data_IF_032654352341
#
_entry.id   IF_032654352341
#
_cell.length_a   1.000
_cell.length_b   1.000
_cell.length_c   1.000
_cell.angle_alpha   90.00
_cell.angle_beta   90.00
_cell.angle_gamma   90.00
#
_symmetry.space_group_name_H-M   'P 1'
#
loop_
_entity.id
_entity.type
_entity.pdbx_description
1 polymer ?
#
# COMPACT_ATOMS: atom_id res chain seq x y z
N UNK A 1 15.04 -6.58 15.53
CA UNK A 1 14.54 -5.02 15.62
C UNK A 1 15.12 -4.37 16.88
N UNK A 2 15.28 -4.82 17.84
CA UNK A 2 16.18 -4.15 19.16
C UNK A 2 17.88 -4.03 18.77
N UNK A 3 18.62 -4.59 17.63
CA UNK A 3 19.50 -4.98 17.27
C UNK A 3 19.72 -3.81 16.05
N UNK A 4 19.42 -3.21 15.52
CA UNK A 4 19.45 -2.12 14.53
C UNK A 4 19.59 -0.85 14.87
N UNK A 5 18.97 -0.35 16.46
CA UNK A 5 18.86 1.26 16.61
C UNK A 5 17.90 1.44 16.79
N UNK A 6 16.96 0.86 16.06
CA UNK A 6 15.65 1.24 15.85
C UNK A 6 14.39 1.60 16.52
N UNK A 7 14.31 1.59 18.04
CA UNK A 7 13.89 1.75 18.71
C UNK A 7 14.42 2.71 19.94
N UNK A 8 13.62 3.65 19.96
CA UNK A 8 13.92 4.54 21.10
C UNK A 8 12.83 4.30 22.21
N UNK A 9 13.44 4.38 23.52
CA UNK A 9 13.31 4.99 24.52
C UNK A 9 11.95 6.08 24.32
N UNK A 10 10.86 5.84 25.29
CA UNK A 10 9.45 7.15 25.27
C UNK A 10 10.69 8.41 26.00
N UNK A 11 10.18 9.20 25.48
CA UNK A 11 10.56 10.71 25.90
C UNK A 11 10.34 10.56 27.36
N UNK A 12 11.39 11.39 28.58
CA UNK A 12 10.83 11.25 29.84
C UNK A 12 9.99 12.42 30.55
N UNK A 13 9.74 13.32 29.12
CA UNK A 13 8.22 14.14 29.57
C UNK A 13 7.37 14.24 28.35
N UNK A 14 6.96 12.37 27.90
CA UNK A 14 5.79 12.26 27.42
C UNK A 14 4.49 12.45 28.08
N UNK A 15 3.69 12.60 27.61
CA UNK A 15 2.37 12.62 28.46
C UNK A 15 1.51 11.34 28.34
N UNK A 16 1.26 11.05 29.49
CA UNK A 16 0.52 9.95 29.96
C UNK A 16 -1.06 10.23 29.59
N UNK A 17 -1.85 9.22 28.93
CA UNK A 17 -3.18 9.61 28.16
C UNK A 17 -4.03 8.04 28.89
N UNK A 18 -5.47 8.50 30.09
CA UNK A 18 -5.88 7.31 30.36
C UNK A 18 -6.74 6.68 29.36
N UNK A 19 -6.64 5.28 28.57
CA UNK A 19 -7.56 5.00 27.35
C UNK A 19 -9.28 4.78 28.38
N UNK A 20 -10.61 5.46 27.39
CA UNK A 20 -11.63 4.40 28.18
C UNK A 20 -12.18 3.60 27.56
N UNK A 21 -12.35 2.54 28.00
CA UNK A 21 -12.63 1.49 28.25
C UNK A 21 -13.52 1.12 26.69
N UNK A 22 -13.38 0.40 26.28
CA UNK A 22 -14.08 0.43 24.84
C UNK A 22 -13.38 1.16 23.71
N UNK A 23 -12.56 1.50 24.22
CA UNK A 23 -11.79 2.27 23.30
C UNK A 23 -11.33 2.25 21.81
N UNK A 24 -10.61 0.47 21.62
CA UNK A 24 -11.08 -0.43 20.40
C UNK A 24 -11.53 -0.69 19.89
N UNK A 25 -13.10 -1.02 20.38
CA UNK A 25 -13.97 -1.53 20.24
C UNK A 25 -14.93 -1.71 18.36
N UNK A 26 -14.46 -0.46 18.05
CA UNK A 26 -14.87 0.14 15.99
C UNK A 26 -13.56 -0.26 15.65
N UNK A 27 -12.47 -0.47 16.18
CA UNK A 27 -10.81 -0.41 15.32
C UNK A 27 -10.83 -1.47 14.63
N UNK A 28 -10.35 -0.77 13.60
CA UNK A 28 -10.17 -1.77 12.27
C UNK A 28 -8.45 -2.13 11.89
N UNK A 29 -8.31 -3.76 12.00
CA UNK A 29 -6.73 -3.94 11.51
C UNK A 29 -6.95 -3.40 10.01
N UNK A 30 -5.74 -2.86 10.49
CA UNK A 30 -5.33 -1.97 8.45
C UNK A 30 -3.81 -3.28 8.82
N UNK A 31 -3.73 -3.95 8.12
CA UNK A 31 -2.15 -4.39 7.85
C UNK A 31 -1.37 -3.86 6.70
N UNK A 32 -0.42 -3.14 7.36
CA UNK A 32 0.47 -2.14 5.91
C UNK A 32 0.22 -3.11 4.45
N UNK A 33 -0.48 -1.91 4.03
CA UNK A 33 -0.39 -2.72 2.39
C UNK A 33 0.96 -3.93 2.13
N UNK A 34 0.55 -5.03 1.09
CA UNK A 34 1.57 -5.57 0.75
C UNK A 34 3.04 -4.83 -0.06
N UNK A 35 3.84 -5.30 0.06
CA UNK A 35 5.19 -4.28 0.22
C UNK A 35 4.52 -3.24 -1.50
N UNK A 36 4.64 -1.50 -1.29
CA UNK A 36 4.37 -1.06 -2.14
C UNK A 36 4.60 -0.86 -3.33
N UNK A 37 3.40 -0.52 -4.20
CA UNK A 37 3.96 -0.21 -5.79
C UNK A 37 5.79 0.05 -6.19
N UNK A 38 5.99 -0.87 -6.67
CA UNK A 38 7.41 -0.75 -7.08
C UNK A 38 7.86 0.10 -8.28
N UNK A 39 8.40 1.11 -8.51
CA UNK A 39 8.59 1.92 -9.57
C UNK A 39 9.35 1.44 -10.78
N UNK A 40 8.94 0.97 -12.17
CA UNK A 40 9.71 -0.30 -12.63
C UNK A 40 9.66 0.60 -14.36
N UNK A 41 10.73 0.84 -14.96
CA UNK A 41 10.62 1.35 -16.39
C UNK A 41 10.70 0.05 -17.40
N UNK A 42 8.85 0.15 -17.43
CA UNK A 42 8.43 -0.57 -18.64
C UNK A 42 8.13 -0.16 -19.89
N UNK A 43 8.39 -1.04 -21.30
CA UNK A 43 8.12 -0.31 -21.84
C UNK A 43 6.48 -1.09 -22.30
N UNK A 44 5.92 -0.35 -23.13
CA UNK A 44 4.35 -0.47 -23.31
C UNK A 44 4.26 0.09 -25.00
N UNK A 45 3.36 -0.73 -25.87
CA UNK A 45 2.88 -0.41 -26.72
C UNK A 45 2.02 1.23 -26.70
N UNK A 46 2.04 1.98 -28.06
CA UNK A 46 1.66 3.32 -27.62
C UNK A 46 0.14 3.37 -27.76
N UNK A 47 -0.32 3.07 -28.72
CA UNK A 47 -1.43 2.35 -28.93
C UNK A 47 -2.44 2.10 -27.53
N UNK A 48 -1.78 0.96 -26.88
CA UNK A 48 -2.20 0.69 -25.42
C UNK A 48 -2.09 1.64 -23.90
N UNK A 49 -0.92 2.41 -24.71
CA UNK A 49 -1.46 3.64 -23.42
C UNK A 49 -1.95 4.48 -23.75
N UNK A 50 -2.33 5.01 -25.10
CA UNK A 50 -2.89 6.15 -25.33
C UNK A 50 -4.49 5.73 -25.16
N UNK A 51 -4.49 4.77 -25.22
CA UNK A 51 -6.34 4.29 -25.12
C UNK A 51 -6.58 4.25 -23.05
N UNK A 52 -5.18 3.68 -22.53
CA UNK A 52 -5.44 4.02 -21.23
C UNK A 52 -5.50 5.58 -20.87
N UNK A 53 -5.08 6.39 -21.22
CA UNK A 53 -4.47 7.72 -21.27
C UNK A 53 -6.16 8.50 -21.35
N UNK A 54 -6.63 8.12 -22.46
CA UNK A 54 -8.14 8.30 -23.05
C UNK A 54 -8.80 8.31 -21.72
N UNK A 55 -8.92 7.55 -20.94
CA UNK A 55 -9.97 7.14 -20.25
C UNK A 55 -10.19 8.05 -18.86
N UNK A 56 -8.74 9.25 -19.17
CA UNK A 56 -8.76 10.13 -18.04
C UNK A 56 -7.95 9.89 -16.72
N UNK A 57 -8.23 10.58 -15.66
CA UNK A 57 -7.45 10.49 -14.14
C UNK A 57 -7.25 9.10 -13.62
N UNK A 58 -6.83 8.47 -13.14
CA UNK A 58 -6.21 7.07 -12.72
C UNK A 58 -5.65 5.99 -13.83
N UNK A 59 -5.47 6.19 -14.84
CA UNK A 59 -5.16 5.80 -16.14
C UNK A 59 -4.34 5.10 -15.46
N UNK A 60 -2.90 5.18 -14.79
CA UNK A 60 -2.70 3.94 -14.32
C UNK A 60 -2.64 3.19 -13.27
N UNK A 61 -4.04 3.30 -13.00
CA UNK A 61 -4.41 2.56 -11.47
C UNK A 61 -5.27 1.44 -12.03
N UNK A 62 -6.01 1.56 -13.14
CA UNK A 62 -6.81 1.20 -14.06
C UNK A 62 -6.02 0.15 -14.75
N UNK A 63 -4.86 0.46 -15.41
CA UNK A 63 -3.66 -0.87 -16.00
C UNK A 63 -3.27 -1.54 -14.69
N UNK A 64 -2.76 -0.78 -13.48
CA UNK A 64 -2.01 -1.57 -12.96
C UNK A 64 -2.96 -2.65 -12.52
N UNK A 65 -4.43 -2.38 -11.95
CA UNK A 65 -5.98 -2.80 -11.70
C UNK A 65 -5.62 -4.49 -12.66
N UNK A 66 -5.51 -4.53 -13.74
CA UNK A 66 -5.14 -4.99 -15.15
C UNK A 66 -4.37 -6.27 -14.98
N UNK A 67 -3.29 -5.74 -14.65
CA UNK A 67 -1.81 -6.52 -14.43
C UNK A 67 -2.55 -7.13 -13.71
N UNK A 68 -2.72 -7.27 -12.07
CA UNK A 68 -2.64 -7.40 -11.49
C UNK A 68 -3.75 -8.85 -11.44
N UNK A 69 -5.19 -8.66 -11.87
CA UNK A 69 -6.03 -9.55 -12.21
C UNK A 69 -5.37 -10.70 -13.22
N UNK A 70 -4.53 -10.20 -14.06
CA UNK A 70 -3.37 -11.47 -15.12
C UNK A 70 -2.84 -11.95 -13.85
N UNK A 71 -1.61 -11.65 -13.21
CA UNK A 71 -1.01 -12.16 -12.39
C UNK A 71 -2.03 -12.82 -11.76
N UNK A 72 -2.57 -12.44 -10.53
CA UNK A 72 -3.50 -13.46 -9.83
C UNK A 72 -4.43 -14.87 -10.27
N UNK A 73 -4.45 -14.32 -11.74
CA UNK A 73 -5.27 -15.77 -12.60
C UNK A 73 -4.32 -16.64 -12.95
N UNK A 74 -3.28 -16.18 -13.10
CA UNK A 74 -1.72 -17.09 -13.84
C UNK A 74 -1.07 -17.71 -12.54
N UNK A 75 -1.04 -17.21 -11.28
CA UNK A 75 -0.22 -17.46 -9.77
C UNK A 75 -0.59 -18.43 -9.36
N UNK A 76 -1.69 -19.07 -9.59
CA UNK A 76 -2.31 -19.93 -8.84
C UNK A 76 -1.69 -21.85 -9.55
N UNK A 77 -0.60 -21.99 -9.44
CA UNK A 77 0.01 -23.35 -9.99
C UNK A 77 1.33 -23.51 -8.86
#
# INVERSE_FOLDING_TARGET
MRARGEVFETASDAPTYELPDGFWDNARVVFPEPPGKTSVHLRLDSDVLDWFKAQGKGHLTRMNAILRAYYDAHRAK
#
